data_IF_106884742303
#
_entry.id   IF_106884742303
#
_cell.length_a   1.000
_cell.length_b   1.000
_cell.length_c   1.000
_cell.angle_alpha   90.00
_cell.angle_beta   90.00
_cell.angle_gamma   90.00
#
_symmetry.space_group_name_H-M   'P 1'
#
loop_
_entity.id
_entity.type
_entity.pdbx_description
1 polymer ?
#
# COMPACT_ATOMS: atom_id res chain seq x y z
N UNK A 1 -9.19 1.66 -12.17
CA UNK A 1 -8.52 0.90 -10.99
C UNK A 1 -9.08 1.02 -9.43
N UNK A 2 -9.07 0.15 -9.05
CA UNK A 2 -9.71 0.11 -7.61
C UNK A 2 -8.26 -0.69 -7.00
N UNK A 3 -8.35 -0.51 -5.55
CA UNK A 3 -7.53 -1.05 -4.56
C UNK A 3 -8.10 -2.38 -3.75
N UNK A 4 -7.43 -3.31 -3.47
CA UNK A 4 -8.48 -4.69 -2.77
C UNK A 4 -7.38 -4.92 -1.42
N UNK A 5 -8.00 -4.63 -0.47
CA UNK A 5 -7.02 -4.90 0.81
C UNK A 5 -6.65 -6.31 0.86
N UNK A 6 -5.39 -7.09 1.28
CA UNK A 6 -5.00 -8.44 1.45
C UNK A 6 -4.95 -8.61 2.78
N UNK A 7 -3.12 -8.02 3.07
CA UNK A 7 -3.17 -7.98 4.64
C UNK A 7 -3.15 -6.69 5.23
N UNK A 8 -2.80 -5.79 4.24
CA UNK A 8 -3.29 -4.16 4.78
C UNK A 8 -4.81 -3.74 5.01
N UNK A 9 -4.92 -2.71 5.76
CA UNK A 9 -5.70 -2.21 5.95
C UNK A 9 -6.08 -1.02 6.01
N UNK A 10 -7.30 0.04 6.41
CA UNK A 10 -7.33 1.51 6.56
C UNK A 10 -6.50 2.41 7.15
N UNK A 11 -5.99 1.42 7.89
CA UNK A 11 -4.62 2.08 8.48
C UNK A 11 -3.10 2.32 8.22
N UNK A 12 -3.48 1.46 6.93
CA UNK A 12 -2.07 1.27 6.10
C UNK A 12 -1.99 2.02 4.48
N UNK A 13 -3.02 2.47 4.23
CA UNK A 13 -3.02 2.58 2.87
C UNK A 13 -4.56 3.28 2.81
N UNK A 14 -4.30 4.26 2.06
CA UNK A 14 -5.71 4.85 1.55
C UNK A 14 -6.52 4.19 0.55
N UNK A 15 -7.58 3.57 0.44
CA UNK A 15 -8.10 3.35 -0.59
C UNK A 15 -9.13 3.98 -1.37
N UNK A 16 -8.79 3.68 -2.58
CA UNK A 16 -9.30 4.36 -3.65
C UNK A 16 -9.84 4.53 -5.28
N UNK A 17 -10.51 4.06 -5.97
CA UNK A 17 -10.66 4.16 -7.08
C UNK A 17 -10.19 5.45 -8.05
N UNK A 18 -9.77 4.77 -9.13
CA UNK A 18 -8.84 5.63 -9.83
C UNK A 18 -9.15 5.39 -11.49
N UNK A 19 -9.67 6.46 -12.29
CA UNK A 19 -9.66 6.43 -13.35
C UNK A 19 -9.03 7.26 -14.08
N UNK A 20 -8.69 6.32 -15.70
CA UNK A 20 -6.89 6.54 -16.22
C UNK A 20 -8.42 6.35 -17.44
N UNK A 21 -7.59 7.50 -17.89
CA UNK A 21 -7.77 7.83 -19.99
C UNK A 21 -6.87 7.62 -20.62
N UNK A 22 -6.74 7.05 -21.53
CA UNK A 22 -5.74 7.30 -22.91
C UNK A 22 -6.90 7.72 -24.30
N UNK A 23 -6.10 8.80 -24.37
CA UNK A 23 -7.28 9.77 -25.77
C UNK A 23 -6.44 9.03 -26.80
N UNK A 24 -7.09 9.44 -28.19
CA UNK A 24 -6.32 8.91 -29.32
C UNK A 24 -5.36 9.12 -29.94
N UNK A 25 -4.47 7.92 -29.95
CA UNK A 25 -3.02 8.18 -29.96
C UNK A 25 -2.03 8.19 -29.32
N UNK A 26 -2.89 8.03 -27.92
CA UNK A 26 -1.57 8.36 -26.80
C UNK A 26 -1.57 6.39 -26.60
N UNK A 27 0.15 6.62 -26.43
CA UNK A 27 0.55 5.57 -25.87
C UNK A 27 1.90 5.78 -24.70
N UNK A 28 2.46 3.93 -24.23
CA UNK A 28 2.94 4.32 -23.23
C UNK A 28 2.12 4.17 -22.03
N UNK A 29 3.32 3.87 -20.58
CA UNK A 29 2.63 4.00 -19.24
C UNK A 29 2.33 5.17 -19.20
N UNK A 30 0.88 4.84 -17.99
CA UNK A 30 0.26 6.36 -16.71
C UNK A 30 0.68 6.18 -15.93
N UNK A 31 1.47 6.62 -14.73
CA UNK A 31 1.43 7.05 -13.34
C UNK A 31 0.19 6.98 -12.57
N UNK A 32 -0.06 5.88 -11.28
CA UNK A 32 -0.80 6.56 -10.45
C UNK A 32 -0.60 5.90 -9.20
N UNK A 33 -1.36 6.84 -8.21
CA UNK A 33 -0.07 7.27 -6.86
C UNK A 33 -1.45 6.67 -5.99
N UNK A 34 -0.98 6.02 -4.60
CA UNK A 34 -2.00 5.71 -3.78
C UNK A 34 -0.62 6.09 -2.13
N UNK A 35 -1.79 6.88 -1.55
CA UNK A 35 -1.47 6.99 -0.11
C UNK A 35 -0.86 5.93 0.86
N UNK A 36 0.17 5.55 1.63
CA UNK A 36 0.68 4.82 2.44
C UNK A 36 0.69 5.49 3.90
N UNK A 37 -0.09 5.28 4.53
CA UNK A 37 0.02 5.81 6.22
C UNK A 37 0.96 5.22 6.38
N UNK A 38 1.85 6.10 7.43
CA UNK A 38 3.39 5.77 8.37
C UNK A 38 2.74 6.20 9.86
N UNK A 39 2.99 5.20 10.73
CA UNK A 39 2.65 5.15 11.99
C UNK A 39 3.87 4.70 12.95
N UNK A 40 3.99 4.96 14.30
CA UNK A 40 5.16 4.50 15.01
C UNK A 40 5.35 2.86 15.10
N UNK A 41 3.94 2.14 15.04
CA UNK A 41 4.11 0.84 15.26
C UNK A 41 4.83 -0.06 14.67
N UNK A 42 5.92 -1.38 15.24
CA UNK A 42 5.92 -2.33 14.90
C UNK A 42 5.41 -2.93 14.23
N UNK A 43 5.47 -3.26 12.53
CA UNK A 43 3.68 -4.04 11.96
C UNK A 43 5.27 -5.43 10.78
N UNK A 44 4.32 -6.60 10.38
CA UNK A 44 4.94 -7.45 9.51
C UNK A 44 4.81 -6.30 8.05
N UNK A 45 5.39 -6.84 7.02
CA UNK A 45 4.95 -6.45 5.80
C UNK A 45 3.53 -6.89 5.44
N UNK A 46 3.10 -6.55 5.08
CA UNK A 46 1.84 -5.95 4.62
C UNK A 46 1.69 -5.69 3.33
N UNK A 47 0.25 -5.79 2.21
CA UNK A 47 -0.08 -5.76 1.18
C UNK A 47 -1.66 -5.55 0.63
N UNK A 48 -1.58 -4.82 -0.58
CA UNK A 48 -2.86 -4.78 -0.91
C UNK A 48 -2.89 -4.99 -2.42
N UNK A 49 -3.42 -4.83 -3.61
CA UNK A 49 -3.38 -5.42 -4.57
C UNK A 49 -4.18 -4.07 -5.34
N UNK A 50 -4.36 -4.23 -6.70
CA UNK A 50 -4.42 -2.71 -7.79
C UNK A 50 -5.10 -3.53 -8.86
N UNK A 51 -5.90 -2.92 -8.85
CA UNK A 51 -6.87 -4.31 -10.20
C UNK A 51 -7.83 -3.38 -11.23
N UNK A 52 -7.58 -3.46 -12.66
CA UNK A 52 -8.42 -2.88 -13.41
C UNK A 52 -9.96 -3.49 -13.66
N UNK A 53 -11.08 -2.96 -13.40
CA UNK A 53 -12.30 -3.48 -13.08
C UNK A 53 -12.97 -3.39 -13.38
N UNK A 54 -13.00 -2.43 -14.93
CA UNK A 54 -13.84 -2.21 -15.84
C UNK A 54 -13.04 -1.24 -16.61
N UNK A 55 -13.79 -1.21 -18.19
CA UNK A 55 -13.03 -0.04 -19.37
C UNK A 55 -14.22 -0.01 -20.08
N UNK A 56 -14.35 1.15 -20.54
CA UNK A 56 -15.21 2.08 -21.31
C UNK A 56 -15.28 1.46 -22.92
N UNK A 57 -13.96 0.78 -23.20
CA UNK A 57 -13.73 0.42 -25.01
C UNK A 57 -14.13 -1.28 -24.94
N UNK A 58 -14.79 -1.76 -25.83
CA UNK A 58 -14.52 -3.59 -26.11
C UNK A 58 -12.81 -3.48 -26.50
N UNK A 59 -12.72 -4.98 -26.38
CA UNK A 59 -11.12 -5.38 -26.53
C UNK A 59 -9.88 -5.07 -25.71
N UNK A 60 -10.02 -4.04 -24.50
CA UNK A 60 -8.92 -3.94 -23.53
C UNK A 60 -8.56 -5.18 -22.79
N UNK A 61 -7.27 -5.27 -22.98
CA UNK A 61 -6.98 -7.09 -22.37
C UNK A 61 -6.67 -5.74 -20.89
N UNK A 62 -7.23 -6.35 -19.70
CA UNK A 62 -6.88 -6.13 -17.91
C UNK A 62 -5.57 -6.91 -18.21
N UNK A 63 -4.70 -6.19 -17.52
CA UNK A 63 -3.52 -6.82 -16.93
C UNK A 63 -3.92 -7.70 -15.87
N UNK A 64 -3.10 -8.69 -15.34
CA UNK A 64 -2.95 -9.28 -13.73
C UNK A 64 -3.18 -8.40 -12.73
N UNK A 65 -3.69 -8.39 -11.29
CA UNK A 65 -3.64 -7.53 -10.39
C UNK A 65 -2.06 -7.05 -10.06
N UNK A 66 -2.25 -5.76 -9.95
CA UNK A 66 -0.39 -5.60 -9.21
C UNK A 66 -0.60 -5.67 -7.79
N UNK A 67 0.14 -6.54 -6.95
CA UNK A 67 0.14 -6.19 -5.33
C UNK A 67 1.14 -5.37 -4.98
N UNK A 68 1.21 -4.29 -4.41
CA UNK A 68 1.92 -3.97 -3.89
C UNK A 68 1.84 -4.38 -2.12
N UNK A 69 3.62 -3.93 -1.62
CA UNK A 69 3.73 -4.68 -0.10
C UNK A 69 3.97 -3.41 0.14
N UNK A 70 3.65 -3.15 1.36
CA UNK A 70 4.14 -2.13 2.46
C UNK A 70 5.05 -2.35 3.54
N UNK A 71 6.36 -1.73 3.47
CA UNK A 71 7.68 -2.43 4.15
C UNK A 71 7.55 -1.96 5.61
N UNK A 72 7.56 -2.40 6.82
CA UNK A 72 7.53 -1.21 7.90
C UNK A 72 9.21 -0.56 8.24
N UNK A 73 8.78 0.46 8.88
CA UNK A 73 10.44 0.97 8.51
C UNK A 73 10.51 1.68 10.43
N UNK A 74 9.42 1.07 11.30
CA UNK A 74 9.84 1.17 12.72
C UNK A 74 10.49 0.36 13.78
N UNK A 75 11.10 -0.87 12.86
CA UNK A 75 11.89 -2.13 13.82
C UNK A 75 13.06 -1.18 14.24
N UNK A 76 13.33 0.22 14.67
CA UNK A 76 14.57 1.04 15.06
C UNK A 76 13.87 1.24 16.68
N UNK A 77 12.71 2.01 16.78
CA UNK A 77 12.58 2.32 18.62
C UNK A 77 13.06 1.47 19.30
N UNK A 78 14.11 1.49 19.81
CA UNK A 78 14.65 0.83 21.36
C UNK A 78 13.86 1.98 21.93
N UNK A 79 12.88 1.74 22.94
CA UNK A 79 12.54 2.53 24.35
C UNK A 79 13.86 2.56 25.13
N UNK A 80 14.45 3.84 25.24
CA UNK A 80 15.20 4.10 26.30
C UNK A 80 14.17 3.74 27.42
N UNK A 81 12.87 3.56 27.59
CA UNK A 81 12.42 3.03 28.61
C UNK A 81 12.50 1.30 29.35
N UNK A 82 12.89 0.42 28.32
CA UNK A 82 13.46 -0.28 28.44
C UNK A 82 14.75 -0.55 29.25
N UNK A 83 15.56 0.20 29.47
CA UNK A 83 16.92 -0.19 29.95
C UNK A 83 16.60 0.43 31.54
N UNK A 84 15.45 1.06 32.06
CA UNK A 84 15.53 1.53 33.24
C UNK A 84 14.85 0.09 34.30
N UNK A 85 13.90 -1.14 33.69
CA UNK A 85 13.11 -1.67 34.28
C UNK A 85 14.23 -2.75 35.13
N UNK A 86 15.20 -3.06 34.51
CA UNK A 86 16.60 -4.10 34.73
C UNK A 86 17.56 -3.49 35.41
N UNK A 87 17.23 -2.63 36.13
CA UNK A 87 18.47 -2.42 37.48
C UNK A 87 17.96 -1.93 38.69
N UNK A 88 16.74 -2.88 38.91
CA UNK A 88 16.47 -2.37 40.47
C UNK A 88 15.60 -4.02 40.71
N UNK A 89 16.34 -4.93 40.73
CA UNK A 89 15.46 -6.02 41.61
C UNK A 89 16.85 -6.30 43.22
N UNK A 90 16.70 -6.24 44.32
CA UNK A 90 17.40 -6.55 45.63
C UNK A 90 17.50 -8.20 45.30
#
# INVERSE_FOLDING_TARGET
>A
LETSPASASDKDFVSRTVNVTFNPGETGPKEVEFEIIDDPLVENTESFSVSVVSTSVSGVISGEPATVNILDNDGNYFPIACLLCCQYEP
#
